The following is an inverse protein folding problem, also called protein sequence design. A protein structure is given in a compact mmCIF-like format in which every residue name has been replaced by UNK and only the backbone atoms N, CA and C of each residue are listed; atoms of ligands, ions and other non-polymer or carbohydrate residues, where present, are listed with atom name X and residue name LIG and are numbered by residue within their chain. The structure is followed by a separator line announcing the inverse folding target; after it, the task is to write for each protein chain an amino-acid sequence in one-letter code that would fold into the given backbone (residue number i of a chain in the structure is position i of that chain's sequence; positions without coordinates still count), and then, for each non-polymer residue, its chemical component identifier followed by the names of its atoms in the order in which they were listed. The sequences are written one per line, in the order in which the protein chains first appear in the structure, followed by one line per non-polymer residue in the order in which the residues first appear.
data_IF_934605727982
#
_entry.id   IF_934605727982
#
_cell.length_a   1.000
_cell.length_b   1.000
_cell.length_c   1.000
_cell.angle_alpha   90.00
_cell.angle_beta   90.00
_cell.angle_gamma   90.00
#
_symmetry.space_group_name_H-M   'P 1'
#
loop_
_entity.id
_entity.type
_entity.pdbx_description
1 polymer ?
#
# COMPACT_ATOMS: atom_id res chain seq x y z
N UNK A 1 -81.25 9.83 -27.99
CA UNK A 1 -81.73 9.87 -26.41
C UNK A 1 -81.42 8.60 -25.64
N UNK A 2 -81.14 8.05 -24.71
CA UNK A 2 -80.97 7.38 -23.89
C UNK A 2 -82.33 6.86 -23.34
N UNK A 3 -82.38 5.46 -23.22
CA UNK A 3 -83.98 5.24 -23.01
C UNK A 3 -83.68 5.34 -20.73
N UNK A 4 -85.35 6.08 -20.70
CA UNK A 4 -85.19 6.39 -19.27
C UNK A 4 -85.64 5.09 -19.40
N UNK A 5 -84.91 4.45 -17.50
CA UNK A 5 -84.73 2.81 -17.32
C UNK A 5 -86.49 2.87 -17.15
N UNK A 6 -87.08 1.51 -17.17
CA UNK A 6 -88.08 1.51 -16.46
C UNK A 6 -88.16 0.42 -15.48
N UNK A 7 -88.77 0.16 -14.98
CA UNK A 7 -89.17 -0.81 -13.86
C UNK A 7 -89.20 -2.16 -14.32
N UNK A 8 -89.39 -2.40 -15.62
CA UNK A 8 -89.13 -3.75 -16.47
C UNK A 8 -87.84 -3.74 -16.50
N UNK A 9 -86.89 -2.93 -17.48
CA UNK A 9 -85.49 -2.88 -17.46
C UNK A 9 -85.05 -3.05 -16.46
N UNK A 10 -85.16 -2.53 -14.93
CA UNK A 10 -84.40 -2.93 -13.88
C UNK A 10 -84.78 -4.35 -13.66
N UNK A 11 -85.78 -4.95 -13.74
CA UNK A 11 -86.06 -6.43 -13.45
C UNK A 11 -85.48 -6.89 -14.53
N UNK A 12 -85.30 -6.70 -15.63
CA UNK A 12 -84.62 -7.72 -16.87
C UNK A 12 -82.90 -7.63 -16.61
N UNK A 13 -82.70 -6.65 -15.77
CA UNK A 13 -81.27 -6.40 -15.39
C UNK A 13 -80.64 -6.88 -14.46
N UNK A 14 -81.92 -7.35 -13.55
CA UNK A 14 -81.80 -7.91 -12.43
C UNK A 14 -82.42 -9.88 -12.17
N UNK A 15 -82.67 -10.08 -13.77
CA UNK A 15 -83.14 -11.58 -13.46
C UNK A 15 -82.05 -12.47 -13.32
N UNK A 16 -80.63 -12.29 -14.01
CA UNK A 16 -79.40 -13.10 -13.86
C UNK A 16 -79.59 -13.63 -12.32
N UNK A 17 -79.68 -12.88 -11.52
CA UNK A 17 -79.28 -13.05 -10.04
C UNK A 17 -80.86 -12.98 -9.12
N UNK A 18 -81.71 -13.60 -10.05
CA UNK A 18 -82.73 -14.15 -8.97
C UNK A 18 -83.90 -13.36 -7.81
N UNK A 19 -83.42 -11.71 -8.46
CA UNK A 19 -84.27 -10.51 -7.36
C UNK A 19 -85.04 -9.83 -8.25
N UNK A 20 -86.17 -9.59 -7.69
CA UNK A 20 -87.21 -8.92 -8.54
C UNK A 20 -87.49 -7.92 -7.61
N UNK A 21 -87.56 -6.58 -8.82
CA UNK A 21 -88.27 -5.28 -7.90
C UNK A 21 -89.96 -5.19 -8.03
N UNK A 22 -90.17 -5.52 -6.62
CA UNK A 22 -91.83 -5.46 -6.01
C UNK A 22 -92.07 -4.15 -5.75
N UNK A 23 -91.61 -3.15 -5.23
CA UNK A 23 -92.02 -2.17 -5.00
C UNK A 23 -92.10 -0.99 -6.24
N UNK A 24 -92.35 -0.27 -6.10
CA UNK A 24 -92.86 1.24 -7.61
C UNK A 24 -91.29 1.47 -7.51
N UNK A 25 -90.97 2.05 -8.61
CA UNK A 25 -89.72 2.22 -9.27
C UNK A 25 -90.10 3.99 -9.88
N UNK A 26 -89.25 4.70 -9.08
CA UNK A 26 -89.37 6.06 -9.64
C UNK A 26 -88.14 6.60 -10.57
N UNK A 27 -86.76 6.27 -9.75
CA UNK A 27 -85.67 6.56 -10.06
C UNK A 27 -84.56 5.57 -9.61
N UNK A 28 -83.20 5.63 -9.94
CA UNK A 28 -81.95 4.45 -9.71
C UNK A 28 -81.66 5.15 -8.33
N UNK A 29 -82.03 6.10 -7.83
CA UNK A 29 -81.61 6.71 -6.07
C UNK A 29 -83.14 6.54 -5.21
N UNK A 30 -83.96 6.33 -5.56
CA UNK A 30 -84.91 6.53 -4.61
C UNK A 30 -85.26 4.79 -4.22
N UNK A 31 -85.11 4.85 -2.40
CA UNK A 31 -85.15 3.45 -2.18
C UNK A 31 -86.70 2.61 -2.15
N UNK A 32 -86.44 1.28 -2.79
CA UNK A 32 -87.70 0.81 -3.14
C UNK A 32 -87.56 -0.81 -2.83
N UNK A 33 -88.26 -1.20 -2.96
CA UNK A 33 -88.82 -2.81 -2.02
C UNK A 33 -88.17 -4.13 -2.87
N UNK A 34 -87.53 -4.91 -2.81
CA UNK A 34 -87.12 -6.04 -3.50
C UNK A 34 -87.22 -7.36 -2.96
N UNK A 35 -87.56 -8.15 -4.13
CA UNK A 35 -87.56 -10.09 -3.06
C UNK A 35 -86.55 -10.89 -3.96
N UNK A 36 -86.08 -11.60 -3.64
CA UNK A 36 -85.15 -12.63 -3.92
C UNK A 36 -85.69 -13.97 -4.01
N UNK A 37 -85.10 -15.21 -4.75
CA UNK A 37 -85.71 -16.48 -4.63
C UNK A 37 -85.81 -16.55 -3.82
N UNK A 38 -85.53 -16.47 -2.33
CA UNK A 38 -85.61 -17.14 -0.90
C UNK A 38 -86.96 -16.69 -0.14
N UNK A 39 -87.33 -15.47 -0.91
CA UNK A 39 -88.95 -15.00 -0.27
C UNK A 39 -88.67 -14.05 0.56
N UNK A 40 -87.13 -13.51 0.57
CA UNK A 40 -87.15 -12.13 1.49
C UNK A 40 -86.86 -10.73 0.98
N UNK A 41 -88.14 -10.10 1.76
CA UNK A 41 -88.17 -9.18 0.93
C UNK A 41 -87.06 -7.86 1.66
N UNK A 42 -86.31 -6.83 0.91
CA UNK A 42 -85.80 -5.65 1.84
C UNK A 42 -85.78 -4.45 0.94
N UNK A 43 -85.31 -3.40 1.51
CA UNK A 43 -85.44 -2.21 0.96
C UNK A 43 -83.78 -1.64 0.61
N UNK A 44 -83.97 -0.93 -0.39
CA UNK A 44 -82.82 -0.43 -1.10
C UNK A 44 -82.89 0.49 -2.25
N UNK A 45 -81.62 1.03 -2.94
CA UNK A 45 -82.03 1.72 -4.09
C UNK A 45 -81.61 1.20 -5.08
N UNK A 46 -82.68 1.00 -6.60
CA UNK A 46 -82.09 0.00 -7.50
C UNK A 46 -80.79 0.34 -7.80
N UNK A 47 -79.97 1.86 -8.16
CA UNK A 47 -79.10 2.06 -8.42
C UNK A 47 -77.85 0.84 -7.43
N UNK A 48 -78.24 0.67 -6.33
CA UNK A 48 -77.09 -0.05 -5.21
C UNK A 48 -77.22 -1.55 -5.61
N UNK A 49 -78.54 -1.90 -5.94
CA UNK A 49 -78.49 -3.54 -6.35
C UNK A 49 -78.39 -3.71 -7.42
N UNK A 50 -78.67 -2.75 -8.61
CA UNK A 50 -77.88 -3.25 -9.68
C UNK A 50 -76.69 -3.07 -9.94
N UNK A 51 -75.79 -2.40 -9.11
CA UNK A 51 -74.35 -2.40 -8.89
C UNK A 51 -73.89 -3.96 -8.03
N UNK A 52 -74.56 -4.62 -7.73
CA UNK A 52 -74.30 -6.29 -7.32
C UNK A 52 -74.39 -5.98 -5.64
N UNK A 53 -75.44 -5.30 -4.77
CA UNK A 53 -75.84 -5.27 -3.74
C UNK A 53 -77.06 -6.35 -4.03
N UNK A 54 -76.83 -7.35 -2.94
CA UNK A 54 -78.33 -8.76 -2.80
C UNK A 54 -78.69 -8.64 -1.74
N UNK A 55 -79.82 -9.82 -1.92
CA UNK A 55 -80.80 -9.69 -0.32
C UNK A 55 -79.55 -9.70 0.81
N UNK A 56 -79.39 -8.66 1.74
CA UNK A 56 -78.94 -8.72 3.10
C UNK A 56 -79.50 -10.46 4.10
N UNK A 57 -80.65 -11.15 3.73
CA UNK A 57 -80.84 -11.91 4.53
C UNK A 57 -80.56 -13.05 3.76
N UNK A 58 -80.23 -13.59 2.64
CA UNK A 58 -79.75 -14.13 2.24
C UNK A 58 -78.07 -14.89 2.15
N UNK A 59 -77.41 -16.24 2.64
CA UNK A 59 -76.35 -15.98 3.10
C UNK A 59 -75.27 -15.73 1.65
N UNK A 60 -75.20 -14.98 0.45
CA UNK A 60 -74.99 -14.99 -0.22
C UNK A 60 -73.19 -13.86 -0.10
N UNK A 61 -73.28 -13.40 0.86
CA UNK A 61 -71.83 -13.11 1.66
C UNK A 61 -71.34 -13.72 2.79
N UNK A 62 -71.13 -15.12 2.87
CA UNK A 62 -70.30 -16.06 3.63
C UNK A 62 -68.86 -15.68 3.35
N UNK A 63 -68.39 -15.12 4.09
CA UNK A 63 -67.02 -15.12 4.33
C UNK A 63 -65.93 -16.79 3.44
N UNK A 64 -65.49 -16.09 2.58
CA UNK A 64 -64.90 -17.81 1.86
C UNK A 64 -63.96 -18.30 3.24
N UNK A 65 -63.97 -19.47 3.63
CA UNK A 65 -62.97 -20.21 4.55
C UNK A 65 -61.83 -19.59 3.89
N UNK A 66 -61.10 -20.41 5.34
CA UNK A 66 -59.69 -20.37 5.09
C UNK A 66 -59.25 -21.52 4.17
N UNK A 67 -59.58 -22.61 4.33
CA UNK A 67 -59.20 -24.12 3.13
C UNK A 67 -60.18 -23.13 1.61
N UNK A 68 -61.09 -22.56 1.33
CA UNK A 68 -61.15 -22.31 0.20
C UNK A 68 -60.34 -21.03 -0.82
N UNK A 69 -59.69 -20.29 0.81
CA UNK A 69 -58.96 -18.98 0.23
C UNK A 69 -57.72 -19.75 0.04
N UNK A 70 -57.00 -20.93 0.25
CA UNK A 70 -55.99 -21.57 0.13
C UNK A 70 -56.17 -22.65 -0.94
N UNK A 71 -57.29 -22.65 -1.61
CA UNK A 71 -57.41 -24.00 -3.03
C UNK A 71 -56.82 -22.79 -3.66
N UNK A 72 -57.77 -21.43 -3.58
CA UNK A 72 -57.93 -20.62 -4.66
C UNK A 72 -56.31 -19.88 -5.40
N UNK A 73 -55.51 -20.09 -3.96
CA UNK A 73 -53.78 -19.51 -4.40
C UNK A 73 -53.03 -20.79 -4.14
N UNK A 74 -53.64 -21.89 -4.37
CA UNK A 74 -52.37 -23.17 -4.57
C UNK A 74 -51.43 -22.99 -5.55
N UNK A 75 -52.29 -22.56 -6.70
CA UNK A 75 -51.05 -22.66 -8.08
C UNK A 75 -49.85 -21.65 -7.77
N UNK A 76 -50.20 -20.85 -7.08
CA UNK A 76 -49.09 -19.83 -6.83
C UNK A 76 -48.13 -20.20 -6.27
N UNK A 77 -48.29 -21.38 -5.31
CA UNK A 77 -47.26 -22.30 -4.25
C UNK A 77 -47.50 -20.91 -2.93
N UNK A 78 -48.61 -20.96 -2.95
CA UNK A 78 -48.58 -19.82 -1.50
C UNK A 78 -49.67 -20.16 -0.55
N UNK A 79 -49.49 -20.11 0.69
CA UNK A 79 -50.24 -20.79 1.65
C UNK A 79 -50.46 -20.20 2.25
N UNK A 80 -52.11 -19.24 3.28
CA UNK A 80 -52.48 -19.03 4.12
C UNK A 80 -51.96 -19.46 5.53
N UNK A 81 -51.00 -19.33 5.95
CA UNK A 81 -51.09 -19.81 7.38
C UNK A 81 -51.40 -19.01 8.51
N UNK A 82 -51.80 -17.85 8.62
CA UNK A 82 -52.33 -17.24 9.31
C UNK A 82 -53.73 -17.09 9.85
N UNK A 83 -54.80 -16.62 10.91
CA UNK A 83 -55.88 -16.56 11.18
C UNK A 83 -56.47 -16.34 9.97
N UNK A 84 -57.59 -16.42 9.74
CA UNK A 84 -58.67 -15.65 9.10
C UNK A 84 -59.86 -15.73 9.04
N UNK A 85 -60.50 -14.15 9.31
CA UNK A 85 -61.47 -13.95 9.93
C UNK A 85 -61.92 -12.97 8.34
N UNK A 86 -61.72 -12.43 7.64
CA UNK A 86 -62.72 -11.57 6.77
C UNK A 86 -60.71 -11.06 5.33
N UNK A 87 -61.84 -11.06 4.39
CA UNK A 87 -60.97 -10.41 3.09
C UNK A 87 -60.47 -9.11 3.26
N UNK A 88 -60.41 -8.85 4.63
CA UNK A 88 -59.97 -7.17 4.58
C UNK A 88 -59.15 -7.13 5.62
N UNK A 89 -59.12 -8.14 6.35
CA UNK A 89 -57.75 -8.07 7.41
C UNK A 89 -56.63 -8.51 6.74
N UNK A 90 -55.59 -7.89 7.68
CA UNK A 90 -54.33 -8.75 7.13
C UNK A 90 -53.95 -9.69 7.90
N UNK A 91 -53.55 -10.99 7.19
CA UNK A 91 -53.03 -11.77 7.47
C UNK A 91 -51.32 -12.66 7.13
N UNK A 92 -51.41 -13.85 7.76
CA UNK A 92 -49.98 -14.07 7.67
C UNK A 92 -50.21 -15.12 5.98
N UNK A 93 -49.17 -15.26 5.10
CA UNK A 93 -49.03 -15.85 4.52
C UNK A 93 -47.39 -16.17 3.83
N UNK A 94 -47.13 -17.61 3.37
CA UNK A 94 -46.22 -18.33 3.52
C UNK A 94 -45.79 -18.19 1.52
N UNK A 95 -44.59 -18.53 1.16
CA UNK A 95 -44.57 -18.77 -0.17
C UNK A 95 -43.51 -19.97 -0.23
N UNK A 96 -43.63 -20.69 -1.44
CA UNK A 96 -42.84 -22.05 -1.93
C UNK A 96 -41.39 -21.94 -1.67
N UNK A 97 -40.97 -20.84 -0.73
CA UNK A 97 -39.44 -20.13 -1.02
C UNK A 97 -39.52 -20.59 0.46
N UNK A 98 -40.69 -20.47 1.32
CA UNK A 98 -40.16 -20.36 2.54
C UNK A 98 -40.39 -19.13 3.34
N UNK A 99 -40.38 -17.96 2.23
CA UNK A 99 -40.76 -16.26 3.13
C UNK A 99 -42.38 -16.13 3.48
N UNK A 100 -42.29 -15.53 4.67
CA UNK A 100 -43.65 -15.13 5.42
C UNK A 100 -44.27 -13.72 4.90
N UNK A 101 -45.16 -13.66 4.93
CA UNK A 101 -45.57 -11.98 4.72
C UNK A 101 -46.73 -11.50 5.28
N UNK A 102 -47.06 -10.25 6.16
CA UNK A 102 -48.46 -10.42 6.11
C UNK A 102 -49.34 -9.19 5.07
N UNK A 103 -50.61 -9.61 4.10
CA UNK A 103 -51.17 -8.90 3.33
C UNK A 103 -52.42 -9.22 3.61
N UNK A 104 -53.50 -8.73 2.76
CA UNK A 104 -55.13 -8.97 2.94
C UNK A 104 -55.11 -10.13 1.97
N UNK A 105 -56.71 -11.09 1.89
CA UNK A 105 -56.26 -12.40 1.39
C UNK A 105 -57.17 -12.02 0.26
N UNK A 106 -57.92 -11.04 0.25
CA UNK A 106 -58.44 -10.41 -1.25
C UNK A 106 -57.35 -9.84 -2.21
N UNK A 107 -56.36 -9.10 -1.50
CA UNK A 107 -54.79 -9.11 -2.42
C UNK A 107 -54.22 -10.34 -2.92
N UNK A 108 -54.38 -10.95 -2.31
CA UNK A 108 -53.45 -12.31 -2.82
C UNK A 108 -53.90 -12.78 -3.48
N UNK A 109 -55.66 -12.71 -3.54
CA UNK A 109 -56.28 -13.64 -4.24
C UNK A 109 -56.24 -12.93 -5.82
N UNK A 110 -56.34 -11.43 -5.41
CA UNK A 110 -56.36 -10.54 -6.88
C UNK A 110 -54.85 -10.51 -7.96
N UNK A 111 -54.17 -11.39 -7.09
CA UNK A 111 -52.69 -11.23 -8.05
C UNK A 111 -51.17 -11.04 -7.18
N UNK A 112 -51.54 -10.26 -5.58
CA UNK A 112 -50.36 -10.12 -4.97
C UNK A 112 -49.21 -11.34 -4.24
N UNK A 113 -48.08 -10.87 -4.26
CA UNK A 113 -47.34 -12.52 -4.39
C UNK A 113 -46.44 -11.67 -3.18
N UNK A 114 -45.37 -12.89 -3.19
CA UNK A 114 -44.36 -12.82 -2.02
C UNK A 114 -43.22 -11.54 -1.99
N UNK A 115 -43.06 -10.20 -1.34
CA UNK A 115 -42.44 -9.14 -1.46
C UNK A 115 -40.83 -9.73 -2.03
N UNK A 116 -40.72 -10.72 -1.03
CA UNK A 116 -39.21 -11.29 -1.17
C UNK A 116 -38.72 -11.10 -2.29
N UNK A 117 -39.73 -12.31 -3.01
CA UNK A 117 -39.55 -13.13 -3.98
C UNK A 117 -39.71 -11.81 -5.57
N UNK A 118 -40.31 -10.92 -5.11
CA UNK A 118 -40.68 -10.46 -6.09
C UNK A 118 -39.38 -8.86 -6.42
N UNK A 119 -39.08 -8.74 -5.39
CA UNK A 119 -37.53 -8.06 -5.29
C UNK A 119 -38.25 -6.66 -4.26
N UNK A 120 -39.54 -6.51 -4.04
CA UNK A 120 -40.23 -5.39 -3.53
C UNK A 120 -40.65 -5.27 -1.76
N UNK A 121 -39.83 -6.50 -1.14
CA UNK A 121 -39.47 -6.31 0.26
C UNK A 121 -39.12 -5.05 1.06
N UNK A 122 -39.52 -4.83 1.92
CA UNK A 122 -39.24 -3.33 2.70
C UNK A 122 -37.76 -3.89 2.92
N UNK A 123 -37.04 -2.77 2.62
CA UNK A 123 -35.53 -2.64 2.55
C UNK A 123 -35.38 -2.20 4.47
N UNK A 124 -34.61 -2.85 4.84
CA UNK A 124 -33.98 -2.92 6.39
C UNK A 124 -32.52 -2.38 5.95
N UNK A 125 -31.66 -1.91 7.36
CA UNK A 125 -30.59 -1.65 7.29
C UNK A 125 -29.25 -2.75 6.69
N UNK A 126 -29.72 -3.90 7.16
CA UNK A 126 -29.09 -5.15 7.37
C UNK A 126 -29.57 -5.75 5.72
N UNK A 127 -30.85 -5.46 5.32
CA UNK A 127 -30.92 -5.91 3.50
C UNK A 127 -29.98 -4.90 2.79
N UNK A 128 -30.37 -3.58 2.97
CA UNK A 128 -29.21 -2.34 2.60
C UNK A 128 -27.34 -2.85 2.43
N UNK A 129 -27.35 -3.36 3.39
CA UNK A 129 -25.99 -3.82 4.03
C UNK A 129 -25.19 -4.91 3.44
N UNK A 130 -25.98 -5.65 3.09
CA UNK A 130 -26.14 -6.98 2.30
C UNK A 130 -26.17 -7.00 0.97
N UNK A 131 -26.88 -5.99 0.19
CA UNK A 131 -26.56 -5.53 -1.04
C UNK A 131 -25.56 -4.98 -1.46
N UNK A 132 -25.41 -4.36 -0.23
CA UNK A 132 -23.89 -3.03 -0.94
C UNK A 132 -22.50 -3.69 -0.10
N UNK A 133 -22.38 -4.74 0.57
CA UNK A 133 -21.10 -5.32 1.00
C UNK A 133 -20.51 -6.01 0.00
N UNK A 134 -21.04 -6.18 -1.28
CA UNK A 134 -19.87 -6.82 -2.43
C UNK A 134 -19.16 -5.81 -3.20
N UNK A 135 -19.49 -4.11 -2.93
CA UNK A 135 -18.80 -2.93 -3.04
C UNK A 135 -17.53 -2.49 -2.24
N UNK A 136 -17.71 -3.77 -1.02
CA UNK A 136 -16.95 -2.80 0.14
C UNK A 136 -17.31 -1.46 0.73
N UNK A 137 -18.68 -1.18 0.52
CA UNK A 137 -19.84 -0.07 0.93
C UNK A 137 -20.22 -0.77 2.52
N UNK A 138 -20.62 0.30 3.39
CA UNK A 138 -20.89 -0.32 4.91
C UNK A 138 -22.43 1.00 4.89
N UNK A 139 -23.26 0.82 5.22
CA UNK A 139 -24.37 1.85 5.91
C UNK A 139 -23.83 1.79 7.38
N UNK A 140 -23.37 3.09 8.02
CA UNK A 140 -23.27 3.26 8.81
C UNK A 140 -23.90 3.87 9.99
N UNK A 141 -24.66 5.02 9.26
CA UNK A 141 -26.14 5.50 10.01
C UNK A 141 -27.16 4.58 9.62
N UNK A 142 -28.64 5.23 10.94
CA UNK A 142 -29.79 4.58 10.93
C UNK A 142 -30.46 4.87 9.22
N UNK A 143 -31.20 3.72 9.27
CA UNK A 143 -31.57 3.91 8.00
C UNK A 143 -33.09 4.06 8.04
N UNK A 144 -33.74 4.77 7.05
CA UNK A 144 -35.11 5.73 7.02
C UNK A 144 -36.23 4.76 6.19
N UNK A 145 -35.30 5.66 4.91
CA UNK A 145 -35.89 5.23 3.40
C UNK A 145 -34.67 5.35 2.79
N UNK A 146 -35.08 5.02 1.44
CA UNK A 146 -34.17 5.39 0.10
C UNK A 146 -33.80 6.74 -0.44
N UNK A 147 -34.76 7.35 0.05
CA UNK A 147 -34.54 8.94 -0.45
C UNK A 147 -34.18 9.49 1.08
N UNK A 148 -34.14 9.37 1.85
CA UNK A 148 -33.76 10.42 3.33
C UNK A 148 -31.66 9.99 3.50
N UNK A 149 -30.96 11.29 3.42
CA UNK A 149 -30.06 11.18 3.01
C UNK A 149 -29.22 10.31 4.51
N UNK A 150 -28.53 9.39 4.17
CA UNK A 150 -27.55 8.26 4.59
C UNK A 150 -26.17 8.75 4.63
N UNK A 151 -25.35 8.02 6.41
CA UNK A 151 -23.97 8.28 6.13
C UNK A 151 -23.43 6.36 5.83
N UNK A 152 -22.36 6.45 4.82
CA UNK A 152 -21.85 5.63 4.25
C UNK A 152 -20.15 5.62 4.58
N UNK A 153 -19.41 4.11 4.61
CA UNK A 153 -18.25 3.62 4.78
C UNK A 153 -17.85 3.28 3.48
N UNK A 154 -16.37 3.27 3.28
CA UNK A 154 -16.18 2.37 2.20
C UNK A 154 -14.45 1.84 2.68
N UNK A 155 -13.98 0.74 2.13
CA UNK A 155 -13.23 -0.27 2.81
C UNK A 155 -11.88 0.95 2.77
N UNK A 156 -11.76 1.79 2.35
CA UNK A 156 -10.78 2.39 2.61
C UNK A 156 -10.73 3.73 3.74
N UNK A 157 -11.99 3.88 4.23
CA UNK A 157 -12.22 4.35 5.39
C UNK A 157 -13.47 5.83 4.95
N UNK A 158 -13.24 6.15 4.11
CA UNK A 158 -14.14 7.46 3.70
C UNK A 158 -15.60 7.12 3.76
N UNK A 159 -16.18 8.12 4.61
CA UNK A 159 -17.60 8.39 5.20
C UNK A 159 -17.46 8.86 4.29
N UNK A 160 -18.89 9.31 3.69
CA UNK A 160 -19.84 10.37 3.19
C UNK A 160 -20.82 10.27 2.70
N UNK A 161 -22.15 11.47 2.89
CA UNK A 161 -23.78 11.52 2.97
C UNK A 161 -24.23 11.61 1.75
N UNK A 162 -25.09 10.41 1.34
CA UNK A 162 -25.73 10.19 0.27
C UNK A 162 -27.05 9.84 0.33
N UNK A 163 -28.29 9.20 -0.22
CA UNK A 163 -29.51 8.59 -0.91
C UNK A 163 -28.82 7.11 -0.67
N UNK A 164 -29.67 6.27 -0.03
CA UNK A 164 -29.42 4.97 -0.07
C UNK A 164 -29.82 4.40 -1.77
N UNK A 165 -30.97 4.87 -1.86
CA UNK A 165 -31.43 4.90 -3.45
C UNK A 165 -29.95 5.30 -4.64
N UNK A 166 -29.52 6.22 -4.41
CA UNK A 166 -27.90 6.46 -4.85
C UNK A 166 -27.03 5.45 -5.29
N UNK A 167 -27.00 4.90 -3.59
CA UNK A 167 -25.83 3.82 -3.24
C UNK A 167 -26.20 2.37 -3.82
N UNK A 168 -27.75 1.80 -3.67
CA UNK A 168 -27.87 0.55 -3.92
C UNK A 168 -28.44 0.87 -5.75
N UNK A 169 -28.32 1.41 -6.24
CA UNK A 169 -28.64 1.87 -8.46
C UNK A 169 -26.55 2.35 -8.86
N UNK A 170 -25.73 1.83 -7.53
CA UNK A 170 -24.32 1.93 -7.83
C UNK A 170 -23.63 2.54 -8.27
N UNK A 171 -23.85 4.18 -7.23
CA UNK A 171 -23.23 5.29 -7.34
C UNK A 171 -22.36 4.47 -5.93
N UNK A 172 -20.65 5.49 -5.67
CA UNK A 172 -20.14 5.00 -4.92
C UNK A 172 -19.14 6.22 -4.46
N UNK A 173 -18.01 5.60 -2.85
CA UNK A 173 -17.29 7.07 -2.57
C UNK A 173 -16.88 7.74 -3.33
N UNK A 174 -17.58 8.80 -3.52
CA UNK A 174 -16.72 9.55 -4.66
C UNK A 174 -15.47 10.35 -4.27
N UNK A 175 -14.69 10.08 -3.36
CA UNK A 175 -13.01 9.65 -3.08
C UNK A 175 -12.86 8.96 -3.76
N UNK A 176 -12.72 7.77 -3.98
CA UNK A 176 -12.51 6.54 -4.56
C UNK A 176 -12.46 6.84 -6.19
N UNK A 177 -13.79 7.43 -6.59
CA UNK A 177 -14.15 7.86 -7.87
C UNK A 177 -13.62 8.88 -8.09
N UNK A 178 -12.47 9.73 -7.46
CA UNK A 178 -11.81 11.21 -8.21
C UNK A 178 -12.72 12.13 -8.24
N UNK A 179 -14.20 12.23 -7.56
CA UNK A 179 -15.31 12.75 -7.70
C UNK A 179 -15.42 13.95 -6.96
N UNK A 180 -14.64 13.60 -5.72
CA UNK A 180 -14.40 14.13 -4.60
C UNK A 180 -14.12 15.58 -4.65
N UNK A 181 -15.08 17.01 -4.42
CA UNK A 181 -14.09 18.16 -3.88
C UNK A 181 -12.44 18.08 -3.13
N UNK A 182 -11.99 18.03 -4.08
CA UNK A 182 -10.37 18.30 -3.60
C UNK A 182 -10.45 19.18 -2.51
N UNK A 183 -9.99 18.76 -1.13
CA UNK A 183 -9.40 19.92 -0.01
C UNK A 183 -8.13 19.37 0.12
N UNK A 184 -7.64 20.33 1.06
CA UNK A 184 -6.18 20.55 1.32
C UNK A 184 -5.87 18.97 1.77
N UNK A 185 -6.41 18.33 2.64
CA UNK A 185 -6.44 17.29 3.26
C UNK A 185 -6.24 16.00 2.14
N UNK A 186 -7.24 16.33 1.00
CA UNK A 186 -7.46 15.30 0.00
C UNK A 186 -6.36 15.41 -0.34
N UNK A 187 -5.84 16.56 -0.78
CA UNK A 187 -4.81 16.64 -2.19
C UNK A 187 -3.32 16.41 -1.56
N UNK A 188 -2.96 16.27 0.18
CA UNK A 188 -2.06 15.64 0.53
C UNK A 188 -2.02 14.36 1.13
N UNK A 189 -3.38 13.27 0.99
CA UNK A 189 -3.27 11.85 0.86
C UNK A 189 -2.95 11.75 -0.48
N UNK A 190 -3.16 12.65 -1.51
CA UNK A 190 -3.04 11.49 -2.86
C UNK A 190 -1.56 12.07 -2.72
N UNK A 191 -0.65 13.07 -2.16
CA UNK A 191 0.61 12.89 -2.47
C UNK A 191 1.45 12.70 -1.54
N UNK A 192 0.99 12.09 -1.03
CA UNK A 192 1.92 11.37 0.79
C UNK A 192 3.09 10.29 -0.26
N UNK A 193 2.61 9.39 -1.38
CA UNK A 193 3.07 8.67 -1.36
C UNK A 193 4.10 9.11 -2.05
N UNK A 194 4.14 10.66 -2.92
CA UNK A 194 5.30 10.99 -3.52
C UNK A 194 6.35 12.02 -2.93
N UNK A 195 5.73 11.93 -1.26
CA UNK A 195 6.45 12.99 -1.09
C UNK A 195 6.26 14.17 -0.83
N UNK A 196 5.27 14.78 -1.19
CA UNK A 196 4.57 16.06 -1.45
C UNK A 196 4.15 16.35 -0.64
N UNK A 197 4.31 17.31 -0.10
CA UNK A 197 3.05 18.21 0.63
C UNK A 197 2.44 19.58 0.47
N UNK A 198 1.11 19.60 0.24
CA UNK A 198 0.64 21.12 0.21
C UNK A 198 0.54 22.02 1.15
N UNK A 199 1.57 23.08 1.46
CA UNK A 199 1.34 24.00 2.57
C UNK A 199 1.08 25.24 2.23
N UNK A 200 1.01 26.15 1.30
CA UNK A 200 -0.22 26.73 0.87
C UNK A 200 -1.53 26.87 1.28
N UNK A 201 -2.49 27.86 0.80
CA UNK A 201 -3.89 28.01 0.71
C UNK A 201 -4.20 27.31 -0.18
N UNK A 202 -5.24 25.96 -0.44
CA UNK A 202 -6.01 25.46 -1.32
C UNK A 202 -7.42 25.98 -1.53
N UNK A 203 -7.82 27.20 -2.77
CA UNK A 203 -8.65 27.73 -2.99
C UNK A 203 -9.25 26.94 -4.17
N UNK A 204 -8.58 26.86 -5.50
CA UNK A 204 -9.04 26.00 -6.70
C UNK A 204 -7.92 24.83 -7.01
N UNK A 205 -8.36 24.21 -8.03
CA UNK A 205 -7.13 23.31 -9.26
C UNK A 205 -6.16 24.51 -9.76
N UNK A 206 -7.06 24.99 -10.39
CA UNK A 206 -5.85 26.19 -11.31
C UNK A 206 -5.10 27.33 -10.82
N UNK A 207 -5.19 27.35 -9.15
CA UNK A 207 -4.89 28.59 -8.42
C UNK A 207 -3.24 27.66 -8.77
N UNK A 208 -2.50 28.70 -8.00
CA UNK A 208 -1.05 28.35 -8.18
C UNK A 208 -1.37 28.38 -6.00
N UNK A 209 -0.51 27.66 -5.80
CA UNK A 209 -0.17 26.98 -3.95
C UNK A 209 1.28 26.66 -4.46
N UNK A 210 1.73 26.75 -2.69
CA UNK A 210 2.64 26.40 -2.42
C UNK A 210 3.19 25.00 -1.71
N UNK A 211 3.73 23.92 -2.03
CA UNK A 211 4.70 22.64 -1.92
C UNK A 211 5.85 22.71 -1.36
N UNK A 212 5.89 21.41 -0.77
CA UNK A 212 7.23 21.30 -0.43
C UNK A 212 7.31 19.59 -0.48
N UNK A 213 8.75 19.80 -0.33
CA UNK A 213 8.53 18.12 -0.63
C UNK A 213 9.70 17.29 0.28
N UNK A 214 9.92 16.50 0.76
CA UNK A 214 10.91 15.75 1.47
C UNK A 214 12.30 16.22 1.69
N UNK A 215 12.95 16.71 1.17
CA UNK A 215 14.03 17.27 1.25
C UNK A 215 14.37 19.05 1.65
N UNK A 216 12.61 19.49 1.74
CA UNK A 216 12.09 20.70 2.59
C UNK A 216 12.47 21.64 1.26
N UNK A 217 12.69 21.18 -0.21
CA UNK A 217 12.06 22.66 -1.08
C UNK A 217 10.83 23.19 -0.97
N UNK A 218 10.30 24.40 -1.03
CA UNK A 218 9.60 24.99 -1.60
C UNK A 218 9.34 25.08 -2.61
N UNK A 219 7.86 25.12 -3.56
CA UNK A 219 7.58 25.35 -4.72
C UNK A 219 6.37 25.98 -4.90
N UNK A 220 6.02 26.72 -6.15
CA UNK A 220 4.91 27.35 -5.98
C UNK A 220 4.47 26.51 -7.57
N UNK A 221 3.24 25.66 -7.90
CA UNK A 221 2.60 24.79 -8.51
C UNK A 221 1.24 25.07 -8.78
N UNK A 222 0.45 24.93 -9.96
CA UNK A 222 -1.03 24.64 -9.74
C UNK A 222 -1.44 22.94 -9.03
N UNK A 223 -2.24 23.01 -8.52
CA UNK A 223 -2.49 21.78 -7.78
C UNK A 223 -3.06 20.08 -9.09
N UNK A 224 -4.11 21.15 -10.21
CA UNK A 224 -3.76 20.32 -11.65
C UNK A 224 -2.69 19.64 -11.69
N UNK A 225 -1.27 19.96 -12.08
CA UNK A 225 -0.44 20.22 -12.62
C UNK A 225 0.22 18.92 -11.83
N UNK A 226 0.29 18.83 -10.20
CA UNK A 226 0.76 17.76 -9.17
C UNK A 226 -0.20 17.09 -9.02
N UNK A 227 -0.90 16.94 -8.42
CA UNK A 227 -1.60 15.08 -8.00
C UNK A 227 -1.96 14.11 -9.67
N UNK A 228 -1.55 14.91 -10.94
CA UNK A 228 -1.74 13.74 -11.60
C UNK A 228 -0.84 12.64 -11.51
N UNK A 229 -0.90 11.31 -11.60
CA UNK A 229 0.03 10.04 -11.71
C UNK A 229 1.44 10.37 -12.25
N UNK A 230 1.34 11.06 -13.46
CA UNK A 230 2.57 11.63 -13.88
C UNK A 230 2.77 13.42 -14.14
N UNK A 231 2.25 13.86 -13.02
CA UNK A 231 2.24 14.94 -12.47
C UNK A 231 3.92 15.47 -12.25
N UNK A 232 3.35 17.22 -12.49
CA UNK A 232 5.32 17.38 -11.99
C UNK A 232 5.48 17.47 -10.74
N UNK A 233 6.61 17.11 -10.54
CA UNK A 233 7.77 17.07 -9.26
C UNK A 233 7.84 17.95 -8.35
N UNK A 234 8.98 18.23 -7.43
CA UNK A 234 10.02 19.44 -6.97
C UNK A 234 10.58 19.89 -8.51
N UNK A 235 10.63 20.68 -8.64
CA UNK A 235 11.84 21.06 -9.56
C UNK A 235 13.43 21.64 -9.37
N UNK A 236 13.38 21.70 -8.41
CA UNK A 236 14.74 21.45 -7.62
C UNK A 236 15.34 19.66 -7.85
N UNK A 237 14.37 18.59 -7.17
CA UNK A 237 14.86 17.50 -7.15
C UNK A 237 15.11 17.03 -8.31
N UNK A 238 14.31 17.55 -9.65
CA UNK A 238 14.89 17.13 -11.01
C UNK A 238 15.51 18.07 -11.75
N UNK A 239 16.05 19.08 -11.26
CA UNK A 239 17.29 19.81 -11.56
C UNK A 239 16.80 20.27 -12.74
N UNK A 240 15.61 20.45 -12.87
CA UNK A 240 14.97 22.15 -13.51
C UNK A 240 14.90 23.36 -13.00
N UNK A 241 15.46 23.81 -11.97
CA UNK A 241 15.54 25.09 -11.14
C UNK A 241 16.44 25.00 -10.29
N UNK A 242 17.42 25.71 -10.18
CA UNK A 242 18.54 26.04 -9.18
C UNK A 242 17.66 27.15 -7.88
N UNK A 243 18.41 26.29 -6.44
CA UNK A 243 17.63 26.60 -5.21
C UNK A 243 18.50 28.00 -5.44
N UNK A 244 18.10 28.85 -4.61
CA UNK A 244 19.16 30.31 -3.65
C UNK A 244 19.42 30.03 -2.63
N UNK A 245 20.64 30.78 -2.34
CA UNK A 245 21.03 30.53 -1.29
C UNK A 245 20.39 30.91 0.26
N UNK A 246 18.85 31.68 0.19
CA UNK A 246 18.05 31.36 0.87
C UNK A 246 17.23 30.16 1.32
N UNK A 247 16.98 29.66 -0.29
CA UNK A 247 16.30 28.44 -0.11
C UNK A 247 17.46 27.10 0.94
N UNK A 248 18.22 27.13 0.60
CA UNK A 248 19.56 26.22 0.92
C UNK A 248 19.89 26.33 2.37
N UNK A 249 19.31 27.64 2.67
CA UNK A 249 19.66 28.37 4.46
C UNK A 249 17.82 27.34 5.26
N UNK A 250 16.81 27.39 4.53
CA UNK A 250 15.84 27.37 5.01
C UNK A 250 15.74 25.84 4.93
N UNK A 251 16.24 24.86 3.84
CA UNK A 251 16.49 23.56 3.85
C UNK A 251 17.26 22.73 5.05
N UNK A 252 18.01 23.48 5.72
CA UNK A 252 18.89 22.98 6.65
C UNK A 252 18.91 23.93 7.95
N UNK A 253 18.08 24.37 8.12
CA UNK A 253 17.89 25.53 9.72
C UNK A 253 17.52 24.74 10.81
N UNK A 254 16.59 23.79 10.16
CA UNK A 254 16.35 22.71 11.26
C UNK A 254 17.24 21.78 12.20
N UNK A 255 18.01 21.38 11.46
CA UNK A 255 19.29 21.07 11.76
C UNK A 255 20.02 21.31 12.60
N UNK A 256 20.00 22.83 12.44
CA UNK A 256 20.85 23.68 13.18
C UNK A 256 22.42 24.04 11.88
N UNK A 257 21.91 23.96 10.77
CA UNK A 257 23.27 24.45 10.46
C UNK A 257 22.93 25.33 9.09
N UNK A 258 23.68 25.90 8.59
CA UNK A 258 24.34 27.10 8.06
C UNK A 258 25.41 27.17 6.49
N UNK A 259 24.66 28.05 5.82
CA UNK A 259 25.59 27.86 4.55
C UNK A 259 26.32 29.05 5.04
N UNK A 260 27.52 28.57 5.16
CA UNK A 260 28.68 30.03 5.46
C UNK A 260 29.53 30.62 4.60
N UNK A 261 29.59 29.70 2.93
CA UNK A 261 30.75 30.08 1.89
C UNK A 261 29.99 30.83 0.57
N UNK A 262 30.78 30.96 -0.19
CA UNK A 262 29.67 31.27 -1.32
C UNK A 262 29.27 29.96 -1.89
N UNK A 263 27.79 30.46 -2.70
CA UNK A 263 26.57 29.46 -3.11
C UNK A 263 26.67 29.88 -4.74
N UNK A 264 27.05 28.71 -5.51
CA UNK A 264 27.00 29.36 -7.31
C UNK A 264 25.91 28.51 -7.12
N UNK A 265 25.93 26.47 -7.44
CA UNK A 265 24.98 25.99 -7.14
C UNK A 265 24.71 24.64 -6.15
N UNK A 266 24.41 23.76 -6.50
CA UNK A 266 23.90 22.22 -5.57
C UNK A 266 24.96 21.45 -5.65
N UNK A 267 26.00 21.42 -6.79
CA UNK A 267 27.02 20.30 -6.88
C UNK A 267 28.06 20.70 -6.46
N UNK A 268 28.65 22.30 -6.36
CA UNK A 268 29.91 22.80 -6.03
C UNK A 268 30.21 22.92 -4.58
N UNK A 269 31.16 22.59 -4.05
CA UNK A 269 31.50 22.80 -2.93
C UNK A 269 31.48 23.73 -2.09
N UNK A 270 31.29 23.88 -0.86
CA UNK A 270 30.75 25.50 -0.13
C UNK A 270 30.91 25.05 1.09
N UNK A 271 31.03 26.26 2.26
CA UNK A 271 31.67 26.25 3.54
C UNK A 271 30.01 25.91 4.19
N UNK A 272 30.17 24.81 5.36
CA UNK A 272 28.50 25.21 5.79
C UNK A 272 28.96 25.34 7.54
N UNK A 273 28.49 25.58 8.27
CA UNK A 273 28.39 26.21 9.91
C UNK A 273 27.72 25.55 10.86
N UNK A 274 27.72 24.78 11.90
CA UNK A 274 27.07 23.93 12.71
C UNK A 274 26.43 24.79 14.06
N UNK A 275 25.51 24.96 14.99
CA UNK A 275 25.53 26.04 15.83
C UNK A 275 26.00 25.58 16.79
N UNK A 276 27.24 24.41 16.86
CA UNK A 276 28.25 24.25 17.72
C UNK A 276 29.35 25.22 17.12
N UNK A 277 29.10 26.10 16.03
CA UNK A 277 30.73 26.97 15.33
C UNK A 277 31.34 26.34 14.26
N UNK A 278 31.58 24.71 14.26
CA UNK A 278 32.08 24.08 13.33
C UNK A 278 32.01 24.36 12.23
N UNK A 279 32.82 24.71 11.11
CA UNK A 279 33.19 25.00 9.72
C UNK A 279 33.21 23.56 9.08
N UNK A 280 32.77 23.27 8.33
CA UNK A 280 33.25 21.86 6.91
C UNK A 280 32.69 22.10 5.41
N UNK A 281 33.39 21.72 4.59
CA UNK A 281 33.30 21.46 3.29
C UNK A 281 32.79 20.85 2.74
N UNK A 282 31.34 20.84 2.23
CA UNK A 282 30.42 19.89 1.37
C UNK A 282 29.63 20.29 0.29
N UNK A 283 29.02 19.63 -0.44
CA UNK A 283 27.92 20.06 -1.84
C UNK A 283 26.47 20.10 -0.92
N UNK A 284 26.00 21.21 -1.33
CA UNK A 284 24.75 21.62 -0.94
C UNK A 284 23.83 20.62 -0.96
N UNK A 285 23.78 19.71 -2.47
CA UNK A 285 22.84 18.56 -2.38
C UNK A 285 22.81 17.71 -1.12
N UNK A 286 24.16 17.29 -0.83
CA UNK A 286 24.66 16.43 0.12
C UNK A 286 23.83 16.86 1.59
N UNK A 287 24.55 17.77 1.88
CA UNK A 287 24.09 18.34 3.10
C UNK A 287 22.81 19.01 3.30
N UNK A 288 21.52 19.42 2.01
CA UNK A 288 20.33 19.03 1.81
C UNK A 288 19.49 17.98 2.05
N UNK A 289 20.72 16.71 1.48
CA UNK A 289 20.14 15.75 1.99
C UNK A 289 20.33 14.73 3.02
N UNK A 290 20.89 15.10 3.86
CA UNK A 290 20.87 15.19 5.41
C UNK A 290 22.12 14.62 5.35
N UNK A 291 23.32 14.98 4.70
CA UNK A 291 25.05 15.50 5.57
C UNK A 291 24.56 16.39 6.59
N UNK A 292 25.09 15.63 8.05
CA UNK A 292 25.16 16.68 8.69
C UNK A 292 27.05 16.91 9.21
N UNK A 293 27.48 18.34 10.00
CA UNK A 293 28.57 18.32 10.91
C UNK A 293 29.43 17.12 11.09
N UNK A 294 30.42 17.02 10.71
CA UNK A 294 30.97 15.68 10.68
C UNK A 294 31.63 15.94 12.25
N UNK A 295 31.77 16.76 12.43
CA UNK A 295 32.65 17.00 13.98
C UNK A 295 31.87 16.93 14.95
N UNK A 296 30.52 17.22 14.86
CA UNK A 296 29.49 16.50 15.99
C UNK A 296 29.35 15.42 15.54
N UNK A 297 28.99 14.75 14.74
CA UNK A 297 28.96 12.88 14.16
C UNK A 297 30.53 12.10 14.59
N UNK A 298 31.17 12.71 14.84
CA UNK A 298 32.59 11.99 15.05
C UNK A 298 33.27 11.97 14.29
N UNK A 299 33.13 12.11 13.03
CA UNK A 299 33.54 11.81 11.69
C UNK A 299 34.47 12.83 11.17
N UNK A 300 34.94 13.82 12.04
CA UNK A 300 36.09 14.83 12.06
C UNK A 300 36.96 14.35 10.46
N UNK A 301 37.37 14.73 9.89
CA UNK A 301 38.42 14.61 9.07
C UNK A 301 39.68 14.41 10.12
N UNK A 302 40.44 13.07 10.34
CA UNK A 302 41.41 12.99 11.37
C UNK A 302 42.53 13.62 10.73
N UNK A 303 43.59 14.89 11.39
CA UNK A 303 44.64 15.39 11.05
C UNK A 303 46.32 14.62 10.86
N UNK A 304 46.60 14.91 10.54
CA UNK A 304 48.24 14.37 10.73
C UNK A 304 48.69 14.29 12.06
N UNK A 305 48.18 15.51 12.43
CA UNK A 305 48.98 15.74 13.95
C UNK A 305 47.76 14.95 15.04
N UNK A 306 46.60 14.71 14.77
CA UNK A 306 45.70 13.83 15.42
C UNK A 306 45.87 12.16 15.38
N UNK A 307 46.29 11.75 14.01
CA UNK A 307 46.49 10.27 13.97
C UNK A 307 48.32 9.83 14.34
N UNK A 308 48.82 10.99 14.38
CA UNK A 308 50.47 10.91 15.63
C UNK A 308 49.86 10.87 16.81
N UNK A 309 49.38 11.74 17.47
CA UNK A 309 48.48 11.39 19.06
C UNK A 309 48.29 10.14 18.83
N UNK A 310 47.50 9.55 18.31
CA UNK A 310 46.93 8.22 18.40
C UNK A 310 47.57 7.23 18.83
N UNK A 311 48.58 7.42 17.87
CA UNK A 311 49.62 6.08 17.62
C UNK A 311 50.72 6.13 18.45
N UNK A 312 51.17 7.64 19.23
CA UNK A 312 52.19 7.65 19.89
C UNK A 312 52.88 6.50 21.08
N UNK A 313 51.53 6.17 21.64
CA UNK A 313 51.58 5.00 22.84
C UNK A 313 52.25 3.86 21.90
N UNK A 314 52.06 3.72 20.73
CA UNK A 314 52.71 2.27 20.08
C UNK A 314 53.81 2.52 19.89
N UNK A 315 54.71 3.66 20.13
CA UNK A 315 55.85 4.28 19.35
C UNK A 315 55.69 4.16 17.87
N UNK A 316 55.08 4.34 17.62
CA UNK A 316 55.28 4.39 15.60
C UNK A 316 54.37 6.12 15.57
N UNK A 317 55.04 6.36 14.11
CA UNK A 317 54.98 8.07 13.91
C UNK A 317 54.67 8.20 12.33
N UNK A 318 53.32 8.65 12.27
CA UNK A 318 53.54 8.76 10.53
C UNK A 318 54.42 10.15 9.68
N UNK A 319 55.24 9.79 9.40
CA UNK A 319 55.98 10.64 8.92
C UNK A 319 55.54 10.98 7.20
N UNK A 320 54.93 10.59 6.28
CA UNK A 320 54.41 10.58 4.89
C UNK A 320 53.16 11.77 5.16
N UNK A 321 52.23 12.47 3.79
CA UNK A 321 51.74 12.88 3.97
C UNK A 321 50.20 12.27 4.26
N UNK A 322 49.38 12.86 4.96
CA UNK A 322 47.87 12.30 5.43
C UNK A 322 47.08 13.05 4.34
N UNK A 323 46.59 11.86 4.10
CA UNK A 323 45.54 12.38 2.32
C UNK A 323 44.03 12.00 2.74
N UNK A 324 43.80 10.70 3.48
CA UNK A 324 42.67 10.28 4.00
C UNK A 324 43.09 8.93 5.16
N UNK A 325 42.20 8.60 5.65
CA UNK A 325 42.48 6.96 5.86
C UNK A 325 42.77 6.21 5.71
N UNK A 326 42.04 5.71 4.13
CA UNK A 326 42.84 4.97 3.22
C UNK A 326 43.48 4.89 2.51
N UNK A 327 44.11 5.70 2.35
CA UNK A 327 45.37 6.47 1.32
C UNK A 327 46.51 5.91 2.15
N UNK A 328 47.21 4.74 1.21
CA UNK A 328 48.74 4.68 1.97
C UNK A 328 49.55 5.50 2.36
N UNK A 329 50.16 5.35 3.21
CA UNK A 329 51.38 6.59 3.84
C UNK A 329 52.41 5.96 3.93
N UNK A 330 53.45 6.59 4.86
CA UNK A 330 54.85 6.29 4.70
C UNK A 330 54.83 6.47 6.91
N UNK A 331 54.60 5.18 7.80
CA UNK A 331 55.07 5.26 8.84
C UNK A 331 56.18 4.76 9.76
N UNK A 332 56.53 5.28 10.38
CA UNK A 332 58.19 4.92 10.98
C UNK A 332 57.78 4.37 12.66
N UNK A 333 58.48 3.32 13.62
CA UNK A 333 58.75 2.52 14.95
C UNK A 333 59.91 3.49 15.14
N UNK A 334 59.48 3.08 16.71
CA UNK A 334 60.57 3.66 17.48
C UNK A 334 62.40 2.87 17.11
N UNK A 335 61.90 1.53 16.69
CA UNK A 335 62.87 0.54 16.06
C UNK A 335 63.90 1.24 14.47
N UNK A 336 63.54 2.67 13.93
CA UNK A 336 63.56 2.96 12.68
C UNK A 336 62.91 2.31 11.55
N UNK A 337 62.52 1.40 11.98
CA UNK A 337 61.70 0.62 9.95
C UNK A 337 61.00 1.43 10.07
N UNK A 338 60.64 1.82 8.36
CA UNK A 338 59.70 2.56 7.53
C UNK A 338 59.16 1.33 6.74
N UNK A 339 57.20 1.93 6.63
CA UNK A 339 56.82 0.61 5.60
C UNK A 339 55.84 1.87 5.51
N UNK A 340 55.08 1.25 3.97
CA UNK A 340 53.51 1.68 3.81
C UNK A 340 52.52 0.98 4.24
N UNK A 341 51.53 2.03 4.69
CA UNK A 341 50.21 1.48 5.14
C UNK A 341 49.25 2.26 5.20
N UNK A 342 48.07 1.97 5.30
CA UNK A 342 46.61 2.92 5.32
C UNK A 342 46.54 3.46 6.94
N UNK A 343 46.58 4.95 7.10
CA UNK A 343 46.34 5.79 8.56
C UNK A 343 44.61 4.24 9.02
N UNK A 344 44.26 4.04 8.41
CA UNK A 344 42.95 3.37 8.92
C UNK A 344 43.27 2.01 9.65
N UNK A 345 43.94 1.11 8.67
CA UNK A 345 44.72 0.26 9.57
C UNK A 345 45.92 0.21 10.55
N UNK A 346 46.63 1.47 10.40
CA UNK A 346 47.90 1.29 11.77
C UNK A 346 46.40 1.84 12.97
N UNK A 347 45.79 2.45 12.66
CA UNK A 347 44.79 3.09 14.03
C UNK A 347 43.46 1.93 14.45
N UNK A 348 43.17 0.83 13.61
CA UNK A 348 42.55 -0.66 14.04
C UNK A 348 43.58 -1.56 14.99
N UNK A 349 45.04 -1.11 14.77
CA UNK A 349 46.07 -2.04 15.72
C UNK A 349 47.24 -2.98 14.54
N UNK A 350 46.91 -2.09 13.52
CA UNK A 350 48.37 -2.64 12.91
C UNK A 350 49.38 -2.35 13.19
N UNK A 351 50.36 -3.67 13.56
CA UNK A 351 52.05 -2.42 13.90
C UNK A 351 52.93 -2.42 12.60
N UNK A 352 54.45 -2.47 12.97
CA UNK A 352 55.40 -2.23 12.29
C UNK A 352 55.79 -3.97 11.73
N UNK A 353 55.29 -4.44 10.74
CA UNK A 353 56.11 -5.85 10.01
C UNK A 353 57.29 -6.50 10.53
N UNK A 354 58.10 -5.55 10.63
CA UNK A 354 59.30 -5.95 10.94
C UNK A 354 60.08 -6.35 12.87
N UNK A 355 59.09 -5.83 12.92
CA UNK A 355 58.87 -5.59 14.56
C UNK A 355 57.69 -6.83 15.11
N UNK A 356 57.31 -7.53 14.69
CA UNK A 356 56.27 -8.53 14.56
C UNK A 356 56.54 -9.50 15.38
N UNK A 357 56.19 -10.03 16.41
CA UNK A 357 56.55 -11.49 16.70
C UNK A 357 56.39 -12.66 16.32
N UNK A 358 55.33 -12.27 15.07
CA UNK A 358 54.61 -13.49 14.10
C UNK A 358 54.05 -12.74 12.72
N UNK A 359 54.13 -13.59 11.38
CA UNK A 359 54.19 -13.10 10.13
C UNK A 359 55.50 -13.10 9.42
N UNK A 360 55.57 -12.50 8.46
CA UNK A 360 56.73 -12.24 7.26
C UNK A 360 57.23 -11.26 7.60
N UNK A 361 58.57 -11.27 8.04
CA UNK A 361 59.74 -10.69 8.34
C UNK A 361 60.49 -10.01 7.25
N UNK A 362 60.43 -8.64 6.22
CA UNK A 362 60.74 -8.26 5.10
C UNK A 362 62.71 -8.20 5.33
N UNK A 363 63.26 -7.60 6.91
CA UNK A 363 64.61 -7.79 7.40
C UNK A 363 65.17 -9.25 7.58
N UNK A 364 64.20 -10.37 7.48
CA UNK A 364 64.87 -11.78 7.10
C UNK A 364 65.27 -12.30 6.25
N UNK A 365 66.15 -12.88 5.53
CA UNK A 365 66.35 -14.31 4.65
C UNK A 365 64.68 -14.63 4.49
N UNK A 366 64.08 -15.04 2.98
CA UNK A 366 63.02 -15.46 2.98
C UNK A 366 63.10 -16.13 1.76
N UNK A 367 62.07 -17.01 1.14
CA UNK A 367 61.53 -17.60 0.08
C UNK A 367 60.57 -17.25 -0.49
N UNK A 368 60.53 -16.94 -1.72
CA UNK A 368 59.40 -17.00 -2.84
C UNK A 368 58.62 -18.34 -3.18
N UNK A 369 58.04 -18.90 -3.48
CA UNK A 369 57.55 -20.41 -3.37
C UNK A 369 56.77 -20.28 -5.14
N UNK A 370 56.37 -21.13 -5.09
CA UNK A 370 55.24 -21.13 -6.85
C UNK A 370 55.08 -22.79 -6.10
N UNK A 371 53.51 -22.68 -5.77
CA UNK A 371 52.86 -24.11 -5.59
C UNK A 371 52.09 -24.49 -6.79
N UNK A 372 51.95 -25.84 -7.01
CA UNK A 372 50.57 -26.33 -7.71
C UNK A 372 49.42 -27.35 -6.53
N UNK A 373 48.53 -26.82 -6.40
CA UNK A 373 47.50 -27.34 -5.55
C UNK A 373 46.52 -28.16 -6.11
N UNK A 374 46.43 -29.05 -5.58
CA UNK A 374 45.31 -30.15 -6.70
C UNK A 374 44.49 -30.62 -5.57
N UNK A 375 43.33 -30.34 -5.42
CA UNK A 375 41.84 -31.27 -5.21
C UNK A 375 41.25 -31.91 -5.99
N UNK A 376 40.54 -32.98 -5.56
CA UNK A 376 39.12 -33.90 -6.36
C UNK A 376 39.08 -33.47 -7.37
N UNK A 377 38.35 -31.81 -7.32
CA UNK A 377 37.27 -31.25 -8.34
C UNK A 377 38.11 -30.08 -8.92
N UNK A 378 39.30 -29.81 -8.70
CA UNK A 378 39.78 -28.35 -9.13
C UNK A 378 41.98 -28.07 -9.01
N UNK A 379 42.28 -27.55 -9.52
CA UNK A 379 43.85 -27.44 -9.80
C UNK A 379 43.74 -26.04 -9.69
N UNK A 380 44.59 -25.55 -8.98
CA UNK A 380 44.82 -23.86 -9.02
C UNK A 380 46.62 -23.80 -8.52
N UNK A 381 46.93 -22.85 -8.72
CA UNK A 381 48.41 -22.27 -8.28
C UNK A 381 48.47 -21.10 -7.23
N UNK A 382 49.32 -21.20 -6.37
CA UNK A 382 49.34 -20.52 -5.38
C UNK A 382 50.97 -19.62 -5.74
N UNK A 383 51.18 -18.38 -6.07
CA UNK A 383 52.33 -17.54 -5.51
C UNK A 383 52.65 -17.31 -3.83
N UNK A 384 53.67 -16.81 -3.27
CA UNK A 384 54.11 -16.53 -1.89
C UNK A 384 55.17 -16.60 -1.54
N UNK A 385 55.03 -15.84 0.10
CA UNK A 385 56.50 -15.87 0.37
C UNK A 385 56.68 -15.95 1.93
N UNK A 386 57.44 -16.40 2.18
CA UNK A 386 57.44 -17.15 3.90
C UNK A 386 59.34 -16.75 4.05
N UNK A 387 59.42 -16.36 5.66
CA UNK A 387 60.75 -16.40 6.23
C UNK A 387 61.08 -18.21 6.69
N UNK A 388 60.10 -19.09 6.30
CA UNK A 388 60.20 -20.18 6.71
C UNK A 388 60.13 -21.29 5.52
N UNK A 389 60.16 -22.45 5.93
CA UNK A 389 59.92 -23.87 4.78
C UNK A 389 58.18 -23.68 4.40
N UNK A 390 58.21 -24.30 3.15
CA UNK A 390 56.72 -24.32 2.48
C UNK A 390 56.01 -25.53 3.41
N UNK A 391 56.81 -26.32 4.05
CA UNK A 391 56.51 -27.41 4.32
C UNK A 391 55.77 -26.94 6.35
N UNK A 392 56.63 -26.05 6.67
CA UNK A 392 56.10 -25.85 8.54
C UNK A 392 55.02 -24.65 7.67
N UNK A 393 55.00 -23.92 7.05
CA UNK A 393 53.94 -23.21 6.39
C UNK A 393 52.83 -23.69 5.81
N UNK A 394 52.25 -24.86 5.46
CA UNK A 394 51.39 -25.29 5.09
C UNK A 394 51.04 -26.66 5.36
N UNK A 395 51.94 -27.03 7.14
CA UNK A 395 51.61 -28.12 7.81
C UNK A 395 50.59 -28.91 8.07
N UNK A 396 49.26 -28.47 7.16
CA UNK A 396 48.22 -29.20 7.23
C UNK A 396 47.34 -29.56 5.96
N UNK A 397 48.28 -28.99 4.72
CA UNK A 397 47.75 -28.73 3.55
C UNK A 397 48.91 -29.41 2.32
N UNK A 398 50.25 -29.94 2.70
CA UNK A 398 50.63 -30.50 2.06
C UNK A 398 50.97 -31.96 1.27
N UNK A 399 49.58 -32.43 1.37
CA UNK A 399 49.06 -33.56 0.96
C UNK A 399 48.71 -33.05 -0.72
N UNK A 400 48.09 -32.22 -0.93
CA UNK A 400 47.89 -31.81 -1.98
C UNK A 400 48.48 -30.45 -2.64
N UNK A 401 49.84 -30.35 -2.02
CA UNK A 401 50.44 -29.22 -2.40
C UNK A 401 51.92 -30.34 -3.28
N UNK A 402 52.11 -29.86 -4.42
CA UNK A 402 53.52 -29.88 -5.73
C UNK A 402 54.17 -28.16 -5.45
N UNK A 403 55.54 -28.86 -5.05
CA UNK A 403 56.57 -27.41 -4.84
C UNK A 403 56.59 -27.38 -6.00
N UNK A 404 56.34 -26.49 -7.18
CA UNK A 404 56.77 -26.12 -8.70
C UNK A 404 58.07 -25.19 -8.78
N UNK A 405 58.67 -24.08 -7.88
CA UNK A 405 60.05 -23.44 -7.23
C UNK A 405 60.34 -22.66 -6.51
N UNK A 406 61.66 -22.50 -5.93
CA UNK A 406 61.78 -22.07 -5.01
C UNK A 406 62.87 -21.20 -5.04
N UNK A 407 63.07 -19.84 -5.19
CA UNK A 407 63.75 -18.72 -5.23
C UNK A 407 64.21 -18.60 -3.83
N UNK A 408 65.42 -18.44 -3.15
CA UNK A 408 66.26 -17.90 -1.83
C UNK A 408 66.33 -16.56 -2.33
N UNK A 409 66.10 -15.65 -1.17
CA UNK A 409 66.37 -14.37 -1.11
C UNK A 409 67.03 -13.95 0.19
N UNK A 410 68.35 -13.11 0.43
CA UNK A 410 69.27 -12.69 1.54
C UNK A 410 68.12 -11.81 2.44
N UNK A 411 67.73 -10.93 1.54
CA UNK A 411 66.50 -9.79 2.13
C UNK A 411 65.36 -10.72 2.17
N UNK A 412 64.20 -10.38 2.69
CA UNK A 412 62.56 -10.89 2.66
C UNK A 412 61.80 -10.06 1.91
N UNK A 413 62.44 -8.30 2.00
CA UNK A 413 61.87 -7.22 0.78
C UNK A 413 61.95 -7.43 -0.45
N UNK A 414 62.97 -8.10 -0.98
CA UNK A 414 63.23 -8.38 -2.15
C UNK A 414 62.14 -8.79 -2.87
N UNK A 415 61.93 -10.53 -1.73
CA UNK A 415 60.92 -11.63 -1.88
C UNK A 415 59.95 -11.18 -2.27
N UNK A 416 59.38 -10.22 -1.39
CA UNK A 416 58.05 -9.46 -1.29
C UNK A 416 57.78 -8.46 -2.50
N UNK A 417 59.56 -7.73 -2.78
CA UNK A 417 58.91 -6.67 -4.26
C UNK A 417 58.48 -7.75 -5.73
N UNK A 418 59.56 -9.03 -5.85
CA UNK A 418 58.73 -9.77 -6.62
C UNK A 418 57.69 -10.51 -6.24
N UNK A 419 57.14 -10.68 -5.38
CA UNK A 419 55.83 -11.70 -5.48
C UNK A 419 54.66 -10.60 -6.00
N UNK A 420 54.47 -9.13 -5.66
CA UNK A 420 54.07 -7.72 -5.27
C UNK A 420 53.64 -7.81 -7.05
N UNK A 421 54.70 -7.70 -7.51
CA UNK A 421 54.95 -7.43 -9.10
C UNK A 421 54.31 -8.29 -10.16
N UNK A 422 54.38 -9.47 -9.76
CA UNK A 422 53.90 -11.02 -10.20
C UNK A 422 52.74 -11.05 -9.98
N UNK A 423 51.85 -10.80 -8.70
CA UNK A 423 50.68 -10.72 -7.96
C UNK A 423 49.41 -9.39 -8.95
N UNK A 424 50.23 -8.26 -9.80
CA UNK A 424 50.22 -7.10 -10.21
C UNK A 424 49.61 -7.94 -11.77
N UNK A 425 51.34 -8.49 -12.37
CA UNK A 425 50.69 -8.98 -13.36
C UNK A 425 49.87 -10.04 -14.12
N UNK A 426 49.53 -10.82 -13.13
CA UNK A 426 48.70 -11.76 -13.35
C UNK A 426 47.34 -11.88 -12.72
N UNK A 427 47.28 -10.32 -12.28
CA UNK A 427 45.52 -10.41 -11.53
C UNK A 427 44.32 -10.36 -12.36
N UNK A 428 44.65 -10.85 -13.30
CA UNK A 428 43.25 -11.27 -14.40
C UNK A 428 43.30 -12.90 -13.96
N UNK A 429 44.23 -13.77 -13.66
CA UNK A 429 43.95 -15.27 -13.61
C UNK A 429 43.40 -15.42 -11.74
N UNK A 430 43.54 -14.43 -11.25
CA UNK A 430 43.26 -14.74 -9.63
C UNK A 430 42.21 -15.44 -9.86
N UNK A 431 42.47 -16.78 -9.31
CA UNK A 431 41.49 -17.41 -7.90
C UNK A 431 39.81 -16.82 -7.29
N UNK A 432 38.71 -17.23 -7.89
CA UNK A 432 37.25 -16.40 -6.98
C UNK A 432 36.68 -17.94 -6.63
N UNK A 433 36.81 -18.18 -5.48
CA UNK A 433 36.07 -19.37 -5.48
C UNK A 433 36.23 -19.36 -3.76
N UNK A 434 35.50 -20.95 -3.23
CA UNK A 434 35.80 -21.66 -1.62
C UNK A 434 37.13 -21.41 -1.42
N UNK A 435 37.50 -21.21 -0.21
CA UNK A 435 39.07 -21.46 0.60
C UNK A 435 39.01 -22.56 0.18
N UNK A 436 41.02 -22.75 -0.16
CA UNK A 436 41.29 -23.97 -0.75
C UNK A 436 42.28 -24.86 0.03
N UNK A 437 42.86 -23.77 1.21
CA UNK A 437 44.10 -24.02 2.25
C UNK A 437 43.43 -23.89 2.98
N UNK A 438 44.07 -24.57 3.98
CA UNK A 438 43.15 -25.15 5.70
C UNK A 438 43.51 -23.27 6.71
N UNK A 439 44.99 -23.02 6.20
CA UNK A 439 45.55 -22.23 7.19
C UNK A 439 45.66 -20.82 6.28
N UNK A 440 44.67 -20.95 5.79
CA UNK A 440 44.94 -19.53 5.18
C UNK A 440 45.49 -18.82 3.91
N UNK A 441 45.75 -17.45 3.44
CA UNK A 441 46.47 -17.90 1.60
C UNK A 441 46.01 -17.46 0.33
N UNK A 442 44.46 -17.88 0.69
CA UNK A 442 43.57 -17.92 -0.90
C UNK A 442 43.40 -16.94 -1.41
N UNK A 443 43.89 -15.91 -1.13
CA UNK A 443 43.49 -14.26 -1.66
C UNK A 443 44.73 -14.25 -3.19
N UNK A 444 45.96 -15.26 -3.03
CA UNK A 444 46.76 -14.89 -3.82
C UNK A 444 47.01 -16.51 -4.73
N UNK A 445 46.12 -17.03 -4.90
CA UNK A 445 45.62 -18.04 -5.95
C UNK A 445 45.04 -17.80 -7.18
N UNK A 446 45.73 -18.62 -8.39
CA UNK A 446 45.60 -18.34 -9.18
C UNK A 446 44.74 -20.18 -10.35
N UNK A 447 44.20 -19.78 -11.13
CA UNK A 447 43.24 -20.66 -12.24
C UNK A 447 44.14 -21.03 -13.35
N UNK A 448 45.22 -20.52 -13.63
CA UNK A 448 46.40 -20.85 -14.65
C UNK A 448 47.63 -20.90 -14.05
N UNK A 449 48.67 -21.58 -14.72
CA UNK A 449 50.20 -21.65 -14.05
C UNK A 449 50.31 -20.11 -14.91
N UNK A 450 50.79 -19.12 -14.21
CA UNK A 450 51.34 -17.97 -14.99
C UNK A 450 52.93 -17.79 -14.95
N UNK A 451 53.78 -18.71 -14.12
CA UNK A 451 55.14 -19.00 -14.27
C UNK A 451 55.05 -20.20 -15.41
N UNK A 452 54.47 -21.10 -15.93
CA UNK A 452 55.09 -22.01 -16.87
C UNK A 452 55.77 -22.74 -16.57
N UNK A 453 55.38 -23.56 -15.38
CA UNK A 453 56.62 -24.45 -14.97
C UNK A 453 55.49 -25.78 -14.25
N UNK A 454 54.76 -26.10 -15.04
CA UNK A 454 53.84 -27.27 -14.66
C UNK A 454 53.37 -27.79 -15.57
#
# INVERSE_FOLDING_TARGET
MPKKLTKEIVNQRLSDREIELVGEYSNKAKITTFRCQNGHEWQASPGNVMRGTGCPHCPTRSSLSKSAVNERIADRRIKLIGNYSNARTKTTFKCGKGHEWLATPGSVMRGSSCPVCAGNAPLTKEIVNDRIAKRGIELISEYVNTDTRATFRCKKGHEWQTKPGDVLSGKGCRVCAGLAPLTKEIVNERLAERGIELIGDYSANHTKTTFRCKKGHEWEAAPSSIYKKEGSGCPYCSNRSTLSRADVNRCIANRGLFLAGKYIDDITHTTFKCKHGHLWEAIPDKVIGGQDCPVCAGNAPLTKETVNERIRERGLKLVGDYISANTKTVFKCQSKHEWKATPGSILAGTGCPSCAEHGFNPDKPAILYYLKIETRNQRVYKIGITNRTVEERFTGDMDKITILNIEHYEVGADAHEKEQQLLKQCAEYRYIGDDILSQGGNTELFTKDILGLD
#
